data_IF_126730634301
#
_entry.id   IF_126730634301
#
_cell.length_a   1.000
_cell.length_b   1.000
_cell.length_c   1.000
_cell.angle_alpha   90.00
_cell.angle_beta   90.00
_cell.angle_gamma   90.00
#
_symmetry.space_group_name_H-M   'P 1'
#
loop_
_entity.id
_entity.type
_entity.pdbx_description
1 polymer ?
#
# COMPACT_ATOMS: atom_id res chain seq x y z
N UNK A 1 5.13 -9.31 -20.02
CA UNK A 1 4.82 -8.21 -19.77
C UNK A 1 5.82 -7.20 -19.51
N UNK A 2 5.84 -5.89 -19.44
CA UNK A 2 6.89 -5.12 -19.68
C UNK A 2 7.16 -4.78 -17.76
N UNK A 3 8.02 -4.87 -17.53
CA UNK A 3 8.35 -4.09 -15.92
C UNK A 3 8.09 -2.89 -15.50
N UNK A 4 8.12 -1.86 -16.54
CA UNK A 4 6.97 -0.35 -16.72
C UNK A 4 5.68 -0.58 -16.10
N UNK A 5 5.31 -1.27 -16.24
CA UNK A 5 4.06 -1.51 -15.79
C UNK A 5 3.09 -1.78 -14.28
N UNK A 6 4.65 -2.48 -13.71
CA UNK A 6 4.55 -2.84 -12.19
C UNK A 6 4.64 -1.98 -11.34
N UNK A 7 5.51 -0.46 -11.92
CA UNK A 7 5.54 0.15 -10.84
C UNK A 7 5.80 1.72 -11.08
N UNK A 8 4.51 2.68 -11.57
CA UNK A 8 4.01 3.44 -12.18
C UNK A 8 4.71 4.66 -11.24
N UNK A 9 4.62 5.76 -11.21
CA UNK A 9 4.96 7.31 -10.40
C UNK A 9 3.26 7.21 -9.50
N UNK A 10 3.96 8.22 -8.32
CA UNK A 10 2.55 8.51 -7.89
C UNK A 10 1.37 9.23 -8.58
N UNK A 11 1.72 9.84 -9.08
CA UNK A 11 0.84 11.10 -10.60
C UNK A 11 -0.10 10.25 -10.93
N UNK A 12 1.05 8.77 -12.38
CA UNK A 12 0.10 7.89 -12.95
C UNK A 12 -0.85 7.25 -11.81
N UNK A 13 -0.54 6.75 -10.19
CA UNK A 13 -1.35 6.19 -9.37
C UNK A 13 -2.78 6.84 -9.73
N UNK A 14 -2.73 7.67 -9.25
CA UNK A 14 -3.68 8.52 -9.08
C UNK A 14 -4.89 9.29 -10.13
N UNK A 15 -4.40 8.71 -11.72
CA UNK A 15 -5.21 8.61 -13.06
C UNK A 15 -6.27 7.45 -12.58
N UNK A 16 -5.75 6.61 -11.81
CA UNK A 16 -7.50 5.23 -11.68
C UNK A 16 -8.24 5.43 -10.97
N UNK A 17 -9.45 5.36 -11.44
CA UNK A 17 -10.72 5.62 -10.98
C UNK A 17 -10.79 4.90 -8.90
N UNK A 18 -11.16 5.51 -8.47
CA UNK A 18 -11.27 5.44 -7.07
C UNK A 18 -10.10 5.75 -6.07
N UNK A 19 -8.62 5.69 -6.72
CA UNK A 19 -7.53 6.26 -6.09
C UNK A 19 -7.69 7.83 -5.17
N UNK A 20 -7.64 7.76 -4.04
CA UNK A 20 -7.58 9.19 -3.50
C UNK A 20 -6.38 9.94 -3.25
N UNK A 21 -5.52 8.87 -2.71
CA UNK A 21 -4.37 9.17 -2.42
C UNK A 21 -3.12 7.84 -2.40
N UNK A 22 -2.32 8.50 -3.01
CA UNK A 22 -0.87 7.74 -3.29
C UNK A 22 0.73 8.19 -2.29
N UNK A 23 0.88 7.23 -1.87
CA UNK A 23 2.28 7.32 -1.33
C UNK A 23 3.46 6.66 -1.00
N UNK A 24 4.55 7.10 -0.48
CA UNK A 24 5.47 6.41 0.00
C UNK A 24 5.97 6.84 1.44
N UNK A 25 6.11 5.66 2.31
CA UNK A 25 6.49 5.79 3.60
C UNK A 25 7.91 5.05 4.15
N UNK A 26 8.57 5.53 4.96
CA UNK A 26 9.69 4.22 5.76
C UNK A 26 9.40 3.35 6.37
N UNK A 27 10.20 1.80 6.60
CA UNK A 27 9.57 1.19 6.97
C UNK A 27 8.72 1.49 8.69
N UNK A 28 9.51 2.25 9.01
CA UNK A 28 9.12 2.61 11.04
C UNK A 28 8.04 3.38 10.43
N UNK A 29 7.36 3.81 9.27
CA UNK A 29 6.00 4.25 9.31
C UNK A 29 5.78 6.09 9.02
N UNK A 30 7.02 6.12 8.39
CA UNK A 30 7.36 8.19 8.37
C UNK A 30 7.10 8.36 6.90
N UNK A 31 6.10 9.07 7.16
CA UNK A 31 5.70 9.98 5.38
C UNK A 31 7.40 10.12 4.95
N UNK A 32 6.88 10.17 3.88
CA UNK A 32 8.29 10.52 2.55
C UNK A 32 7.94 10.85 1.74
N UNK A 33 6.84 10.80 0.79
CA UNK A 33 6.19 11.48 -0.39
C UNK A 33 4.80 11.16 -0.33
N UNK A 34 3.48 12.29 -0.72
CA UNK A 34 2.24 11.31 -1.48
C UNK A 34 1.74 12.34 -2.70
N UNK A 35 0.81 11.80 -2.68
CA UNK A 35 -0.27 12.96 -3.77
C UNK A 35 -1.51 12.34 -4.16
N UNK A 36 -2.45 13.40 -3.95
CA UNK A 36 -3.79 13.32 -3.66
C UNK A 36 -4.81 14.28 -4.70
N UNK A 37 -5.75 13.45 -5.23
CA UNK A 37 -6.68 13.79 -5.52
C UNK A 37 -6.97 15.42 -5.40
N UNK A 38 -7.70 15.32 -3.87
CA UNK A 38 -8.11 16.85 -2.95
C UNK A 38 -6.47 17.16 -2.23
N UNK A 39 -7.27 17.95 -1.54
CA UNK A 39 -6.29 18.44 -1.01
C UNK A 39 -6.79 17.83 0.25
N UNK A 40 -5.63 16.72 0.75
CA UNK A 40 -5.99 15.51 1.68
C UNK A 40 -4.44 16.58 2.67
N UNK A 41 -4.22 16.61 4.16
CA UNK A 41 -3.77 17.55 4.84
C UNK A 41 -2.84 16.63 5.37
N UNK A 42 -1.45 17.34 5.62
CA UNK A 42 -0.43 16.73 5.49
C UNK A 42 -0.55 15.62 7.10
N UNK A 43 -1.34 16.48 7.84
CA UNK A 43 -1.43 15.60 9.26
C UNK A 43 -2.14 14.21 8.44
N UNK A 44 -3.09 14.03 7.86
CA UNK A 44 -3.85 13.23 7.56
C UNK A 44 -3.05 12.18 7.07
N UNK A 45 -2.25 12.84 6.32
CA UNK A 45 -1.14 11.41 5.35
C UNK A 45 0.22 10.99 5.78
N UNK A 46 0.19 12.07 6.64
CA UNK A 46 1.41 11.52 7.97
C UNK A 46 1.08 10.51 9.01
N UNK A 47 -0.04 10.62 9.56
CA UNK A 47 -1.27 9.69 10.35
C UNK A 47 -0.92 8.14 9.22
N UNK A 48 -1.69 7.89 8.31
CA UNK A 48 -1.76 7.19 6.70
C UNK A 48 -0.35 6.02 6.74
N UNK A 49 0.59 6.78 6.53
CA UNK A 49 2.24 6.40 6.43
C UNK A 49 2.46 5.44 7.52
N UNK A 50 1.81 6.32 9.17
CA UNK A 50 1.82 5.74 10.60
C UNK A 50 1.62 4.27 10.57
N UNK A 51 0.14 4.36 9.81
CA UNK A 51 -0.62 2.86 10.01
C UNK A 51 -0.37 2.01 9.30
N UNK A 52 0.09 2.31 8.01
CA UNK A 52 0.95 1.25 7.22
C UNK A 52 2.31 0.77 7.45
N UNK A 53 3.11 1.65 7.83
CA UNK A 53 4.42 1.20 8.96
C UNK A 53 3.85 0.80 9.72
N UNK A 54 3.07 0.62 10.54
CA UNK A 54 2.69 -0.39 11.72
C UNK A 54 1.98 -1.50 11.29
N UNK A 55 0.97 -1.51 10.09
CA UNK A 55 0.99 -2.94 9.54
C UNK A 55 1.59 -3.81 9.61
N UNK A 56 2.98 -3.33 8.42
CA UNK A 56 4.13 -3.90 7.92
C UNK A 56 4.91 -4.73 9.44
N UNK A 57 5.03 -3.99 10.32
CA UNK A 57 6.11 -4.27 11.24
C UNK A 57 4.78 -5.73 11.91
N UNK A 58 3.37 -5.04 12.05
CA UNK A 58 2.47 -6.34 12.48
C UNK A 58 2.44 -7.90 11.86
N UNK A 59 2.89 -7.48 10.22
CA UNK A 59 2.83 -8.52 9.53
C UNK A 59 4.17 -9.06 9.64
N UNK A 60 5.35 -8.05 9.27
CA UNK A 60 6.34 -8.73 9.47
C UNK A 60 6.86 -9.97 10.76
N UNK A 61 6.27 -9.32 12.02
CA UNK A 61 6.38 -10.60 13.62
C UNK A 61 5.64 -11.63 13.32
N UNK A 62 4.64 -11.38 13.01
CA UNK A 62 3.50 -12.88 12.61
C UNK A 62 3.88 -12.94 11.64
N UNK A 63 4.69 -12.90 10.70
CA UNK A 63 5.40 -13.72 9.18
C UNK A 63 6.43 -14.75 9.90
N UNK A 64 7.28 -14.01 10.56
CA UNK A 64 8.51 -14.41 11.38
C UNK A 64 7.94 -15.69 12.34
N UNK A 65 6.84 -15.23 13.30
CA UNK A 65 6.76 -16.02 13.77
C UNK A 65 6.18 -17.53 13.27
N UNK A 66 5.75 -17.67 12.19
CA UNK A 66 4.98 -18.63 11.61
C UNK A 66 6.27 -19.13 11.15
N UNK A 67 6.92 -18.61 10.52
CA UNK A 67 8.45 -18.94 9.76
C UNK A 67 9.36 -19.96 11.07
N UNK A 68 9.34 -19.82 11.78
CA UNK A 68 10.11 -19.88 13.40
C UNK A 68 9.44 -21.59 13.57
N UNK A 69 7.98 -21.38 14.36
CA UNK A 69 7.26 -22.07 14.87
C UNK A 69 6.70 -23.63 13.43
N UNK A 70 6.56 -23.25 12.33
CA UNK A 70 5.72 -24.17 11.36
C UNK A 70 6.83 -24.01 10.56
N UNK A 71 7.65 -23.54 10.13
CA UNK A 71 8.70 -23.67 8.83
C UNK A 71 7.81 -23.36 7.63
N UNK A 72 7.13 -22.40 7.67
CA UNK A 72 6.62 -21.81 6.63
C UNK A 72 6.86 -20.70 5.76
N UNK A 73 8.14 -20.44 4.98
CA UNK A 73 8.47 -19.52 4.72
C UNK A 73 7.97 -18.31 3.89
N UNK A 74 7.70 -17.21 5.29
CA UNK A 74 6.24 -16.75 4.89
C UNK A 74 7.18 -15.15 4.75
N UNK A 75 8.62 -15.20 5.02
CA UNK A 75 9.85 -14.03 5.11
C UNK A 75 10.13 -13.91 3.89
N UNK A 76 10.72 -12.43 3.21
CA UNK A 76 10.17 -11.21 3.74
C UNK A 76 8.34 -10.91 3.24
N UNK A 77 7.94 -10.38 3.96
CA UNK A 77 6.69 -9.52 3.27
C UNK A 77 6.62 -8.85 1.90
N UNK A 78 5.79 -8.92 0.85
CA UNK A 78 6.12 -7.92 -0.45
C UNK A 78 4.92 -7.26 -0.10
N UNK A 79 3.42 -7.85 0.10
CA UNK A 79 2.87 -6.98 -0.19
C UNK A 79 1.07 -7.35 0.40
N UNK A 80 0.21 -6.19 0.94
CA UNK A 80 -0.84 -6.68 1.30
C UNK A 80 -1.98 -5.23 0.88
N UNK A 81 -3.38 -6.18 1.32
CA UNK A 81 -4.62 -5.45 1.00
C UNK A 81 -5.09 -5.18 2.32
N UNK A 82 -5.71 -4.18 2.74
CA UNK A 82 -6.94 -4.40 3.63
C UNK A 82 -8.12 -3.39 3.28
N UNK A 83 -9.52 -4.17 3.44
CA UNK A 83 -10.57 -3.12 3.07
C UNK A 83 -11.69 -3.19 4.09
N UNK A 84 -12.06 -2.29 4.45
CA UNK A 84 -13.41 -1.67 5.66
C UNK A 84 -14.26 -0.64 5.54
N UNK A 85 -15.27 -1.02 5.35
CA UNK A 85 -16.17 0.00 5.17
C UNK A 85 -16.48 0.66 3.57
N UNK A 86 -16.02 1.63 3.11
CA UNK A 86 -15.67 2.71 2.27
C UNK A 86 -14.60 2.76 1.45
N UNK A 87 -13.77 1.78 2.21
CA UNK A 87 -12.78 2.32 1.74
C UNK A 87 -11.53 1.17 1.63
N UNK A 88 -10.52 0.85 0.73
CA UNK A 88 -9.80 0.01 0.61
C UNK A 88 -8.21 0.44 0.41
N UNK A 89 -7.18 0.02 1.62
CA UNK A 89 -5.67 0.30 1.23
C UNK A 89 -4.60 -0.90 0.54
N UNK A 90 -3.94 0.01 -0.67
CA UNK A 90 -3.02 -1.48 -1.07
C UNK A 90 -1.82 -0.79 -0.88
N UNK A 91 -0.82 -2.02 -0.40
CA UNK A 91 0.64 -1.15 0.10
C UNK A 91 1.33 -2.68 -0.74
N UNK A 92 2.50 -2.23 -1.38
CA UNK A 92 3.74 -2.91 -2.06
C UNK A 92 4.81 -2.45 -1.58
N UNK A 93 5.31 -3.04 -0.30
CA UNK A 93 6.76 -2.88 0.30
C UNK A 93 6.27 -1.52 1.20
N UNK A 94 7.17 -0.65 1.02
CA UNK A 94 6.55 1.15 1.81
C UNK A 94 5.49 2.17 0.69
N UNK A 95 4.90 1.35 -0.29
CA UNK A 95 4.39 2.21 -1.06
C UNK A 95 2.69 1.63 -1.42
N UNK A 96 2.02 2.66 -1.67
CA UNK A 96 0.59 2.04 -1.91
C UNK A 96 -0.27 3.47 -2.20
N UNK A 97 -1.53 3.01 -2.42
CA UNK A 97 -3.24 3.57 -2.46
C UNK A 97 -3.76 3.45 -1.87
N UNK A 98 -4.75 4.73 -1.33
CA UNK A 98 -5.70 4.83 -1.03
C UNK A 98 -6.80 5.20 -1.68
N UNK A 99 -7.85 4.45 -0.93
CA UNK A 99 -8.87 4.09 -2.12
C UNK A 99 -10.40 3.83 -2.23
N UNK A 100 -11.37 4.88 -2.83
CA UNK A 100 -12.74 4.67 -2.28
C UNK A 100 -13.05 3.17 -3.13
N UNK A 101 -13.64 2.36 -2.51
CA UNK A 101 -13.44 0.89 -2.94
C UNK A 101 -14.67 0.26 -3.99
N UNK A 102 -15.76 1.44 -4.14
CA UNK A 102 -16.79 1.35 -5.13
C UNK A 102 -16.55 1.97 -6.36
N UNK A 103 -15.33 2.68 -6.71
CA UNK A 103 -15.00 3.46 -7.26
C UNK A 103 -13.58 2.53 -8.23
N UNK A 104 -12.98 1.61 -7.66
CA UNK A 104 -11.64 0.94 -7.83
C UNK A 104 -11.92 -0.21 -8.76
N UNK A 105 -10.87 -0.10 -9.32
CA UNK A 105 -10.62 -1.64 -10.91
C UNK A 105 -9.53 -1.95 -9.58
N UNK A 106 -9.90 -2.88 -8.70
CA UNK A 106 -8.82 -3.81 -8.13
C UNK A 106 -7.80 -4.46 -8.98
N UNK A 107 -8.51 -4.93 -9.87
CA UNK A 107 -7.16 -6.21 -10.44
C UNK A 107 -6.09 -5.11 -11.51
N UNK A 108 -6.57 -3.83 -11.95
CA UNK A 108 -5.74 -2.99 -12.49
C UNK A 108 -4.82 -2.37 -11.36
N UNK A 109 -5.49 -1.82 -10.25
CA UNK A 109 -5.03 -1.38 -9.16
C UNK A 109 -3.33 -2.59 -8.97
N UNK A 110 -3.80 -3.52 -8.80
CA UNK A 110 -2.83 -4.75 -8.28
C UNK A 110 -1.53 -4.67 -9.06
N UNK A 111 -1.83 -4.91 -10.50
CA UNK A 111 -0.98 -4.78 -11.64
C UNK A 111 -0.21 -3.21 -11.44
N UNK A 112 -0.75 -1.84 -11.46
CA UNK A 112 -0.32 -0.76 -11.22
C UNK A 112 0.89 -0.55 -9.78
N UNK A 113 0.19 -1.57 -9.25
CA UNK A 113 0.92 -1.40 -7.75
C UNK A 113 2.64 -2.49 -7.75
N UNK A 114 2.56 -3.03 -8.87
CA UNK A 114 3.75 -4.48 -8.84
C UNK A 114 3.60 -6.01 -8.12
N UNK A 115 2.17 -5.89 -7.80
CA UNK A 115 1.58 -6.99 -7.20
C UNK A 115 1.40 -8.17 -8.50
N UNK A 116 2.36 -8.28 -8.93
CA UNK A 116 2.33 -9.34 -9.78
C UNK A 116 3.60 -10.29 -9.61
#
# INVERSE_FOLDING_TARGET
>A
MNRKECNLSLDELLKFDGVMAAGIFSPEGKLVDYKAKTDMPEAMARMTAKFCGTVNMTFDALASAYTELFKMNWVPQHNWMYSGGEWTVMISGTRGVFVESSKADIEKLLKALGMC
#
